data_IF_393421032578
#
_entry.id   IF_393421032578
#
_cell.length_a   1.000
_cell.length_b   1.000
_cell.length_c   1.000
_cell.angle_alpha   90.00
_cell.angle_beta   90.00
_cell.angle_gamma   90.00
#
_symmetry.space_group_name_H-M   'P 1'
#
loop_
_entity.id
_entity.type
_entity.pdbx_description
1 polymer ?
#
# COMPACT_ATOMS: atom_id res chain seq x y z
N UNK A 1 -71.20 34.55 36.63
CA UNK A 1 -71.80 33.33 37.57
C UNK A 1 -72.00 31.41 36.65
N UNK A 2 -70.99 31.23 36.75
CA UNK A 2 -70.46 30.39 36.15
C UNK A 2 -70.58 29.32 35.19
N UNK A 3 -70.03 28.16 34.41
CA UNK A 3 -68.85 27.54 35.01
C UNK A 3 -68.69 26.63 33.66
N UNK A 4 -67.08 26.16 32.89
CA UNK A 4 -67.24 25.14 32.28
C UNK A 4 -65.16 24.81 31.93
N UNK A 5 -64.92 24.07 32.92
CA UNK A 5 -63.54 23.25 32.44
C UNK A 5 -64.05 22.97 31.27
N UNK A 6 -62.40 22.67 30.09
CA UNK A 6 -62.02 22.05 29.92
C UNK A 6 -60.76 21.69 29.29
N UNK A 7 -60.05 20.77 29.79
CA UNK A 7 -58.56 20.15 29.69
C UNK A 7 -58.19 20.03 28.45
N UNK A 8 -56.98 20.46 27.93
CA UNK A 8 -56.21 19.97 27.01
C UNK A 8 -55.10 19.65 27.74
N UNK A 9 -54.09 18.64 26.73
CA UNK A 9 -53.15 18.00 27.17
C UNK A 9 -51.73 18.43 27.01
N UNK A 10 -50.97 18.01 27.47
CA UNK A 10 -49.64 18.14 28.33
C UNK A 10 -49.03 17.13 27.24
N UNK A 11 -48.68 17.37 25.50
CA UNK A 11 -47.86 16.67 25.06
C UNK A 11 -46.27 16.40 25.18
N UNK A 12 -45.97 15.33 26.25
CA UNK A 12 -44.23 15.44 26.85
C UNK A 12 -43.72 14.91 25.50
N UNK A 13 -43.13 15.46 24.16
CA UNK A 13 -42.33 14.78 23.65
C UNK A 13 -40.93 14.43 23.95
N UNK A 14 -40.75 12.95 24.16
CA UNK A 14 -39.60 11.94 24.75
C UNK A 14 -38.75 12.34 23.42
N UNK A 15 -37.68 13.39 23.26
CA UNK A 15 -36.21 13.16 22.73
C UNK A 15 -35.32 12.23 22.89
N UNK A 16 -35.79 11.56 21.62
CA UNK A 16 -34.58 10.32 20.96
C UNK A 16 -33.35 11.12 21.02
N UNK A 17 -32.62 10.21 22.04
CA UNK A 17 -31.10 11.08 22.23
C UNK A 17 -30.61 9.83 20.86
N UNK A 18 -30.09 10.14 19.66
CA UNK A 18 -29.41 9.57 18.68
C UNK A 18 -28.16 9.90 19.67
N UNK A 19 -27.43 8.31 19.88
CA UNK A 19 -26.06 8.32 20.31
C UNK A 19 -25.58 8.40 19.47
N UNK A 20 -24.57 9.43 18.48
CA UNK A 20 -23.52 9.46 17.88
C UNK A 20 -22.52 8.10 17.95
N UNK A 21 -21.99 7.49 16.89
CA UNK A 21 -20.75 6.55 17.28
C UNK A 21 -19.88 6.91 17.45
N UNK A 22 -19.00 6.95 18.87
CA UNK A 22 -17.97 7.47 19.17
C UNK A 22 -16.61 6.83 18.57
N UNK A 23 -15.77 7.80 17.71
CA UNK A 23 -14.96 7.26 16.79
C UNK A 23 -13.78 6.81 17.60
N UNK A 24 -13.32 5.43 17.74
CA UNK A 24 -12.53 4.40 18.47
C UNK A 24 -11.50 5.42 18.66
N UNK A 25 -10.95 5.78 19.57
CA UNK A 25 -9.40 6.27 20.16
C UNK A 25 -8.52 5.83 19.13
N UNK A 26 -7.73 6.64 18.40
CA UNK A 26 -6.37 6.17 18.12
C UNK A 26 -5.28 5.36 19.40
N UNK A 27 -4.68 4.40 18.49
CA UNK A 27 -3.36 3.90 19.07
C UNK A 27 -2.46 4.88 19.49
N UNK A 28 -1.73 4.54 20.85
CA UNK A 28 -0.39 5.35 20.90
C UNK A 28 0.26 5.01 19.74
N UNK A 29 0.93 3.87 18.98
CA UNK A 29 1.65 4.29 17.98
C UNK A 29 0.72 4.79 16.54
N UNK A 30 0.11 5.16 16.65
CA UNK A 30 -0.81 6.20 15.59
C UNK A 30 -0.60 7.58 16.04
N UNK A 31 -0.40 7.83 17.18
CA UNK A 31 -0.77 9.05 17.65
C UNK A 31 1.14 9.02 17.56
N UNK A 32 2.41 8.45 17.79
CA UNK A 32 3.76 8.83 17.63
C UNK A 32 3.77 7.94 16.12
N UNK A 33 3.10 8.05 15.32
CA UNK A 33 3.81 7.46 13.94
C UNK A 33 4.28 8.60 13.08
N UNK A 34 5.40 7.70 12.41
CA UNK A 34 6.46 8.75 12.07
C UNK A 34 7.29 10.25 12.90
N UNK A 35 7.42 9.56 14.32
CA UNK A 35 7.81 10.59 15.41
C UNK A 35 9.18 10.65 15.50
N UNK A 36 10.15 10.92 15.71
CA UNK A 36 11.90 11.12 16.57
C UNK A 36 11.31 10.91 18.09
N UNK A 37 11.85 9.84 18.82
CA UNK A 37 11.66 9.86 20.37
C UNK A 37 12.65 9.30 21.16
N UNK A 38 13.08 10.08 22.21
CA UNK A 38 14.10 10.04 22.96
C UNK A 38 13.43 9.47 24.44
N UNK A 39 14.10 8.14 24.69
CA UNK A 39 13.97 7.70 26.39
C UNK A 39 14.51 8.59 27.32
N UNK A 40 13.50 9.05 28.19
CA UNK A 40 14.05 10.05 29.13
C UNK A 40 14.32 9.44 30.13
N UNK A 41 14.72 8.10 30.16
CA UNK A 41 14.92 7.13 31.34
C UNK A 41 15.94 6.07 30.98
N UNK A 42 16.33 6.32 29.77
CA UNK A 42 17.21 5.41 29.21
C UNK A 42 18.47 6.02 28.90
N UNK A 43 19.11 7.18 29.09
CA UNK A 43 20.29 7.82 28.75
C UNK A 43 19.68 9.05 27.26
N UNK A 44 18.54 8.66 26.92
CA UNK A 44 17.98 9.74 25.97
C UNK A 44 18.49 9.02 24.68
N UNK A 45 18.40 7.26 24.70
CA UNK A 45 18.30 6.25 23.96
C UNK A 45 17.22 6.84 22.47
N UNK A 46 17.59 7.04 21.49
CA UNK A 46 17.12 6.98 20.20
C UNK A 46 15.41 6.42 19.62
N UNK A 47 14.87 6.92 19.13
CA UNK A 47 13.96 5.77 18.45
C UNK A 47 13.18 6.55 17.48
N UNK A 48 13.16 5.31 16.44
CA UNK A 48 11.38 6.31 15.53
C UNK A 48 11.09 5.70 15.66
N UNK A 49 9.35 5.74 15.33
CA UNK A 49 8.27 4.84 14.61
C UNK A 49 7.89 5.32 13.85
N UNK A 50 8.45 4.05 12.81
CA UNK A 50 8.10 3.88 11.79
C UNK A 50 6.76 4.23 11.22
N UNK A 51 6.08 5.49 10.24
CA UNK A 51 4.47 5.38 9.69
C UNK A 51 3.73 4.87 9.17
N UNK A 52 4.52 3.37 8.50
CA UNK A 52 4.25 2.35 7.44
C UNK A 52 3.53 1.62 8.75
N UNK A 53 4.17 0.74 9.83
CA UNK A 53 3.91 -0.19 10.46
C UNK A 53 3.46 -0.20 12.17
N UNK A 54 4.04 0.96 12.05
CA UNK A 54 4.18 1.78 13.71
C UNK A 54 4.39 1.02 14.39
N UNK A 55 5.76 0.18 14.32
CA UNK A 55 6.40 -0.17 14.92
C UNK A 55 7.43 0.95 15.54
N UNK A 56 8.02 0.92 16.72
CA UNK A 56 9.66 1.18 17.23
C UNK A 56 10.39 1.04 16.61
N UNK A 57 11.37 1.71 15.86
CA UNK A 57 12.67 1.13 15.66
C UNK A 57 13.70 1.76 16.60
N UNK A 58 14.73 0.76 16.59
CA UNK A 58 16.05 1.27 17.95
C UNK A 58 17.13 1.62 16.80
N UNK A 59 17.21 3.37 17.08
CA UNK A 59 18.49 4.03 16.35
C UNK A 59 20.16 3.67 16.75
N UNK A 60 19.95 3.11 18.08
CA UNK A 60 21.15 3.18 18.75
C UNK A 60 22.10 4.53 18.57
N UNK A 61 23.68 4.13 18.08
CA UNK A 61 24.61 5.15 17.69
C UNK A 61 24.10 6.10 16.75
N UNK A 62 24.54 7.22 16.90
CA UNK A 62 24.28 8.10 15.72
C UNK A 62 24.76 7.72 14.13
N UNK A 63 25.70 7.31 14.41
CA UNK A 63 26.06 6.43 13.37
C UNK A 63 25.20 5.31 12.73
N UNK A 64 25.18 4.23 13.40
CA UNK A 64 23.83 3.00 13.53
C UNK A 64 22.56 3.62 12.93
N UNK A 65 22.36 5.02 13.43
CA UNK A 65 20.70 5.95 13.23
C UNK A 65 21.02 6.56 11.89
N UNK A 66 21.99 7.03 11.39
CA UNK A 66 22.16 7.34 10.15
C UNK A 66 21.92 5.70 8.95
N UNK A 67 22.39 4.96 9.01
CA UNK A 67 22.54 3.51 8.39
C UNK A 67 21.05 3.17 8.46
N UNK A 68 20.41 3.00 9.44
CA UNK A 68 19.00 2.72 9.61
C UNK A 68 18.23 3.70 9.12
N UNK A 69 18.55 5.15 8.96
CA UNK A 69 17.48 5.92 8.18
C UNK A 69 17.66 5.71 6.84
N UNK A 70 18.78 5.61 6.27
CA UNK A 70 18.84 5.18 4.89
C UNK A 70 18.35 3.98 4.15
N UNK A 71 18.54 2.98 5.33
CA UNK A 71 17.79 1.59 5.07
C UNK A 71 16.19 2.21 4.65
N UNK A 72 15.70 3.14 5.99
CA UNK A 72 13.88 3.01 5.87
C UNK A 72 13.54 4.01 5.09
N UNK A 73 14.39 4.68 4.23
CA UNK A 73 14.09 6.07 3.37
C UNK A 73 13.83 5.87 1.98
N UNK A 74 12.41 6.73 1.73
CA UNK A 74 11.77 6.30 0.15
C UNK A 74 12.55 7.22 -0.73
N UNK A 75 12.49 6.55 -2.00
CA UNK A 75 13.14 7.35 -2.61
C UNK A 75 12.25 8.56 -3.40
N UNK A 76 13.01 9.84 -3.41
CA UNK A 76 11.90 10.83 -4.19
C UNK A 76 12.67 11.74 -4.97
N UNK A 77 12.17 12.27 -6.04
CA UNK A 77 12.78 12.71 -7.31
C UNK A 77 12.48 14.33 -6.86
N UNK A 78 13.60 15.12 -7.27
CA UNK A 78 14.03 16.60 -6.53
C UNK A 78 12.65 17.26 -6.80
N UNK A 79 11.70 17.53 -7.94
CA UNK A 79 10.73 18.06 -8.53
C UNK A 79 10.11 17.91 -6.94
N UNK A 80 9.58 16.75 -7.04
CA UNK A 80 8.47 15.91 -5.75
C UNK A 80 9.09 16.64 -3.93
N UNK A 81 10.29 16.46 -3.90
CA UNK A 81 10.85 16.90 -3.06
C UNK A 81 10.96 18.28 -2.70
N UNK A 82 11.13 19.12 -3.56
CA UNK A 82 10.95 20.84 -3.48
C UNK A 82 9.36 20.88 -2.93
N UNK A 83 8.39 20.42 -3.43
CA UNK A 83 7.00 20.53 -2.80
C UNK A 83 6.77 20.08 -1.42
N UNK A 84 7.64 19.86 -0.36
CA UNK A 84 7.94 20.10 0.90
C UNK A 84 9.03 21.33 1.22
N UNK A 85 8.41 21.93 1.97
CA UNK A 85 9.24 23.21 2.68
C UNK A 85 10.30 22.60 3.86
N UNK A 86 10.74 23.26 3.35
CA UNK A 86 12.27 23.09 4.43
C UNK A 86 11.65 23.94 5.80
N UNK A 87 12.60 23.86 7.19
CA UNK A 87 11.69 23.70 8.36
C UNK A 87 12.22 25.71 8.29
N UNK A 88 11.09 26.35 9.11
CA UNK A 88 11.22 27.48 8.62
C UNK A 88 10.84 28.36 7.54
N UNK A 89 10.17 27.67 6.61
CA UNK A 89 10.02 28.54 5.25
C UNK A 89 8.13 28.33 5.15
N UNK A 90 7.97 29.41 4.71
CA UNK A 90 6.32 29.57 4.17
C UNK A 90 6.10 29.44 3.27
N UNK A 91 6.23 28.52 2.08
CA UNK A 91 5.81 28.49 0.60
C UNK A 91 4.65 27.95 0.59
N UNK A 92 3.84 28.03 -0.73
CA UNK A 92 2.79 27.10 -1.12
C UNK A 92 2.82 25.80 -1.27
N UNK A 93 3.00 25.12 -0.62
CA UNK A 93 3.34 23.42 -0.78
C UNK A 93 2.49 22.93 -0.70
N UNK A 94 2.45 21.24 -1.89
CA UNK A 94 1.45 20.58 -1.59
C UNK A 94 1.08 20.12 -0.52
N UNK A 95 0.32 20.40 -0.01
CA UNK A 95 -0.20 20.02 1.02
C UNK A 95 -0.84 18.37 1.62
N UNK A 96 -1.48 18.05 0.35
CA UNK A 96 -1.39 16.60 0.05
C UNK A 96 -0.26 15.62 0.31
N UNK A 97 0.63 15.55 -0.45
CA UNK A 97 1.73 15.35 -0.48
C UNK A 97 2.53 15.19 0.75
N UNK A 98 2.47 16.61 1.22
CA UNK A 98 2.96 16.30 2.59
C UNK A 98 2.64 15.80 3.68
N UNK A 99 1.16 15.54 4.09
CA UNK A 99 0.76 14.67 4.67
C UNK A 99 0.47 13.09 4.27
N UNK A 100 0.61 13.21 3.16
CA UNK A 100 1.30 11.33 2.45
C UNK A 100 2.50 10.99 3.44
N UNK A 101 3.57 12.35 3.24
CA UNK A 101 5.01 12.42 3.32
C UNK A 101 5.04 11.87 5.00
N UNK A 102 4.26 12.71 5.50
CA UNK A 102 4.13 12.80 7.46
C UNK A 102 5.07 12.13 8.23
N UNK A 103 6.37 12.16 8.62
CA UNK A 103 6.83 11.07 9.30
C UNK A 103 7.83 10.55 8.87
N UNK A 104 7.77 10.78 7.45
CA UNK A 104 8.44 9.38 6.90
C UNK A 104 10.27 10.27 6.36
N UNK A 105 11.01 9.35 5.91
CA UNK A 105 12.39 9.36 6.00
C UNK A 105 12.63 9.12 4.39
N UNK A 106 12.86 10.52 3.70
CA UNK A 106 12.94 10.43 2.31
C UNK A 106 14.85 10.71 1.78
N UNK A 107 14.92 9.97 0.75
CA UNK A 107 16.22 9.69 0.11
C UNK A 107 16.21 10.60 -1.35
N UNK A 108 16.87 11.67 -1.82
CA UNK A 108 16.48 12.28 -2.73
C UNK A 108 18.13 11.54 -4.13
N UNK A 109 16.88 10.96 -5.19
CA UNK A 109 17.35 9.64 -5.89
C UNK A 109 18.26 10.48 -7.00
N UNK A 110 17.99 11.89 -7.50
CA UNK A 110 18.63 12.91 -8.01
C UNK A 110 19.66 13.52 -7.45
N UNK A 111 19.74 13.84 -5.94
CA UNK A 111 21.36 14.52 -5.32
C UNK A 111 22.22 13.70 -4.65
N UNK A 112 22.45 12.46 -5.29
CA UNK A 112 23.58 11.86 -4.48
C UNK A 112 23.65 11.13 -3.28
N UNK A 113 22.11 10.83 -2.84
CA UNK A 113 21.52 10.22 -1.65
C UNK A 113 21.40 11.17 -0.65
N UNK A 114 21.11 12.51 -0.65
CA UNK A 114 20.79 13.22 0.69
C UNK A 114 19.32 12.99 0.86
N UNK A 115 19.56 12.44 2.59
CA UNK A 115 18.65 12.43 2.99
C UNK A 115 17.64 13.09 3.81
N UNK A 116 16.39 13.06 3.96
CA UNK A 116 15.61 14.15 4.96
C UNK A 116 14.40 13.65 5.83
N UNK A 117 14.18 14.20 6.63
CA UNK A 117 13.27 14.30 7.73
C UNK A 117 12.16 14.76 7.24
N UNK A 118 10.68 14.26 7.10
CA UNK A 118 9.30 15.22 6.99
C UNK A 118 8.89 15.19 8.34
N UNK A 119 9.01 16.31 8.97
CA UNK A 119 8.50 15.78 10.61
C UNK A 119 6.59 16.00 10.84
N UNK A 120 6.35 15.06 11.14
CA UNK A 120 4.79 14.85 10.88
C UNK A 120 3.97 15.96 11.58
N UNK A 121 4.21 16.79 12.71
CA UNK A 121 3.69 18.21 13.05
C UNK A 121 3.68 19.21 12.47
N UNK A 122 5.43 19.60 11.68
CA UNK A 122 5.12 20.97 11.07
C UNK A 122 4.95 20.33 9.58
N UNK A 123 5.06 19.37 9.12
CA UNK A 123 4.88 19.25 7.61
C UNK A 123 5.69 19.91 6.90
N UNK A 124 6.86 19.87 7.48
CA UNK A 124 8.40 20.23 6.43
C UNK A 124 9.62 19.59 6.75
N UNK A 125 10.34 19.23 5.91
CA UNK A 125 11.80 18.91 5.41
C UNK A 125 12.60 19.18 6.74
N UNK A 126 13.84 18.21 6.70
CA UNK A 126 15.06 19.02 7.91
C UNK A 126 15.99 17.86 7.13
N UNK A 127 16.91 18.41 6.08
CA UNK A 127 18.23 17.51 5.97
C UNK A 127 18.60 17.05 7.20
N UNK A 128 19.38 15.60 6.64
CA UNK A 128 20.65 15.04 7.54
C UNK A 128 21.15 14.50 6.11
N UNK A 129 22.58 14.02 6.62
CA UNK A 129 23.55 13.55 5.99
C UNK A 129 24.75 12.94 6.52
N UNK A 130 25.01 13.23 7.70
CA UNK A 130 25.82 12.76 8.96
C UNK A 130 25.36 12.41 9.89
N UNK A 131 25.98 11.59 10.86
CA UNK A 131 25.67 11.00 12.03
C UNK A 131 25.75 12.20 13.32
N UNK A 132 26.24 13.28 12.81
CA UNK A 132 25.87 14.23 13.66
C UNK A 132 24.76 15.34 13.31
N UNK A 133 24.08 14.98 12.10
CA UNK A 133 23.24 15.21 11.62
C UNK A 133 22.21 15.39 12.16
N UNK A 134 22.13 13.78 11.87
CA UNK A 134 20.92 12.61 12.64
C UNK A 134 20.62 13.19 13.98
N UNK A 135 22.35 13.32 14.87
CA UNK A 135 22.06 13.75 16.69
C UNK A 135 20.92 14.79 16.65
N UNK A 136 21.49 15.89 15.73
CA UNK A 136 20.57 17.11 16.06
C UNK A 136 19.59 17.11 15.47
N UNK A 137 19.15 16.47 14.28
CA UNK A 137 17.54 15.85 14.13
C UNK A 137 16.97 15.31 14.99
N UNK A 138 17.54 14.21 15.82
CA UNK A 138 16.93 13.65 17.26
C UNK A 138 16.81 14.31 18.44
N UNK A 139 17.88 15.70 18.58
CA UNK A 139 17.51 16.88 19.77
C UNK A 139 16.81 17.73 19.68
N UNK A 140 16.54 18.30 18.09
CA UNK A 140 15.64 18.95 17.74
C UNK A 140 14.22 18.73 17.75
N UNK A 141 13.76 17.62 16.94
CA UNK A 141 12.60 17.27 17.00
C UNK A 141 12.15 15.51 17.70
N UNK A 142 12.87 15.37 18.35
CA UNK A 142 12.81 13.99 19.56
C UNK A 142 11.85 14.52 20.26
N UNK A 143 10.85 13.25 20.78
CA UNK A 143 9.95 13.51 21.96
C UNK A 143 10.50 12.86 23.16
N UNK A 144 10.55 13.15 24.12
CA UNK A 144 10.86 12.21 25.32
C UNK A 144 9.59 11.40 25.55
N UNK A 145 9.96 10.34 25.96
CA UNK A 145 9.44 9.53 25.88
C UNK A 145 9.50 8.39 27.21
N UNK A 146 8.94 7.79 28.13
CA UNK A 146 8.78 6.94 29.11
C UNK A 146 8.94 5.41 28.81
N UNK A 147 9.86 4.41 29.82
CA UNK A 147 10.07 3.17 28.69
C UNK A 147 8.51 2.98 29.54
N UNK A 148 7.81 3.23 30.18
CA UNK A 148 6.48 2.39 29.98
C UNK A 148 5.54 2.38 28.99
N UNK A 149 5.68 3.73 28.20
CA UNK A 149 4.75 4.29 26.98
C UNK A 149 5.86 3.83 25.46
N UNK A 150 7.01 3.76 26.11
CA UNK A 150 8.08 3.40 24.81
C UNK A 150 7.65 1.53 24.62
N UNK A 151 7.52 0.97 25.40
CA UNK A 151 7.07 -0.54 25.91
C UNK A 151 5.53 -0.91 25.24
N UNK A 152 4.80 0.22 25.19
CA UNK A 152 3.77 -0.02 24.23
C UNK A 152 3.68 0.31 22.92
N UNK A 153 4.84 0.74 22.45
CA UNK A 153 4.98 0.68 21.20
C UNK A 153 5.45 -0.65 20.39
N UNK A 154 4.84 -1.24 19.46
CA UNK A 154 5.44 -2.72 19.12
C UNK A 154 6.82 -2.88 18.16
N UNK A 155 7.76 -3.40 18.56
CA UNK A 155 9.08 -3.43 18.08
C UNK A 155 9.44 -3.74 16.77
N UNK A 156 10.46 -3.06 16.39
CA UNK A 156 10.47 -3.55 14.59
C UNK A 156 11.26 -5.24 14.48
N UNK A 157 10.56 -6.20 14.53
CA UNK A 157 10.75 -6.91 13.71
C UNK A 157 10.84 -6.97 12.44
N UNK A 158 11.96 -7.83 11.82
CA UNK A 158 11.89 -8.17 10.81
C UNK A 158 10.89 -8.73 10.46
N UNK A 159 9.28 -8.57 9.65
CA UNK A 159 8.24 -9.28 9.65
C UNK A 159 7.82 -9.56 8.50
N UNK A 160 8.16 -10.92 7.92
CA UNK A 160 8.18 -11.07 7.28
C UNK A 160 6.28 -11.37 7.05
N UNK A 161 5.07 -10.66 5.89
CA UNK A 161 3.87 -10.96 5.79
C UNK A 161 3.83 -11.78 4.71
N UNK A 162 2.99 -12.43 4.64
CA UNK A 162 2.52 -13.70 3.52
C UNK A 162 1.49 -13.95 3.81
N UNK A 163 0.66 -14.03 2.46
CA UNK A 163 -0.80 -15.23 2.70
C UNK A 163 -0.38 -15.92 1.67
N UNK A 164 -1.20 -17.65 2.10
CA UNK A 164 -0.99 -18.23 1.45
C UNK A 164 -2.41 -18.31 -0.15
N UNK A 165 -1.74 -17.99 -0.93
CA UNK A 165 -2.75 -17.67 -1.89
C UNK A 165 -2.46 -18.97 -2.59
N UNK A 166 -3.49 -19.65 -3.81
CA UNK A 166 -3.65 -20.52 -4.56
C UNK A 166 -2.94 -19.73 -5.62
N UNK A 167 -1.79 -20.78 -6.36
CA UNK A 167 -1.07 -20.69 -7.58
C UNK A 167 -1.82 -20.75 -9.03
N UNK A 168 -2.11 -19.62 -9.70
CA UNK A 168 -2.40 -20.45 -11.22
C UNK A 168 -1.14 -19.94 -12.09
N UNK A 169 -1.13 -19.77 -13.01
CA UNK A 169 -0.57 -19.56 -14.37
C UNK A 169 -1.28 -18.69 -15.49
N UNK A 170 -1.55 -18.00 -16.27
CA UNK A 170 -2.31 -17.77 -17.42
C UNK A 170 -3.23 -18.54 -18.32
N UNK A 171 -1.81 -19.37 -18.26
CA UNK A 171 -1.98 -20.71 -19.67
C UNK A 171 -1.82 -21.27 -18.35
N UNK A 172 -3.03 -21.98 -17.98
CA UNK A 172 -3.07 -22.79 -16.35
C UNK A 172 -2.59 -24.68 -17.15
N UNK A 173 -2.56 -24.88 -17.95
CA UNK A 173 -2.19 -26.35 -19.09
C UNK A 173 -1.52 -25.59 -20.45
N UNK A 174 -0.58 -24.56 -19.98
CA UNK A 174 0.16 -24.42 -21.21
C UNK A 174 -0.36 -24.22 -22.43
N UNK A 175 -1.48 -24.08 -22.97
CA UNK A 175 -2.24 -23.22 -23.98
C UNK A 175 -1.57 -22.01 -24.05
N UNK A 176 -0.80 -21.35 -24.51
CA UNK A 176 -0.48 -20.13 -24.76
C UNK A 176 -1.20 -19.31 -26.39
N UNK A 177 -1.52 -20.87 -27.08
CA UNK A 177 -2.14 -20.05 -28.51
C UNK A 177 -3.45 -19.97 -28.05
N UNK A 178 -4.48 -20.06 -27.05
CA UNK A 178 -5.31 -19.18 -26.24
C UNK A 178 -5.15 -17.84 -26.32
N UNK A 179 -5.70 -16.89 -27.04
CA UNK A 179 -5.39 -15.34 -26.98
C UNK A 179 -6.34 -14.87 -25.20
N UNK A 180 -7.06 -15.71 -25.22
CA UNK A 180 -7.86 -15.52 -23.88
C UNK A 180 -7.30 -16.03 -22.08
N UNK A 181 -6.19 -16.76 -23.14
CA UNK A 181 -5.08 -17.54 -22.24
C UNK A 181 -3.84 -16.40 -22.08
N UNK A 182 -3.01 -16.19 -23.10
CA UNK A 182 -1.89 -15.36 -23.37
C UNK A 182 -2.10 -14.16 -23.19
N UNK A 183 -3.33 -13.32 -23.04
CA UNK A 183 -3.56 -12.04 -22.75
C UNK A 183 -3.93 -12.17 -20.88
N UNK A 184 -4.29 -13.10 -20.59
CA UNK A 184 -5.27 -12.95 -19.21
C UNK A 184 -4.81 -12.71 -18.02
N UNK A 185 -4.00 -12.00 -17.89
CA UNK A 185 -2.91 -11.83 -16.76
C UNK A 185 -4.09 -10.83 -15.60
N UNK A 186 -4.46 -10.23 -15.85
CA UNK A 186 -5.74 -9.37 -15.12
C UNK A 186 -6.75 -10.64 -14.55
N UNK A 187 -7.31 -11.18 -15.29
CA UNK A 187 -8.25 -12.58 -15.35
C UNK A 187 -7.73 -13.40 -13.75
N UNK A 188 -6.22 -13.72 -14.21
CA UNK A 188 -6.13 -14.88 -13.49
C UNK A 188 -5.61 -13.95 -11.90
N UNK A 189 -4.99 -13.15 -12.50
CA UNK A 189 -4.72 -11.91 -10.76
C UNK A 189 -5.83 -11.92 -10.15
N UNK A 190 -7.01 -11.53 -10.53
CA UNK A 190 -8.47 -11.25 -9.98
C UNK A 190 -8.80 -12.41 -9.19
N UNK A 191 -8.96 -13.88 -9.83
CA UNK A 191 -9.42 -14.98 -9.59
C UNK A 191 -8.15 -15.50 -8.64
N UNK A 192 -7.43 -15.89 -8.62
CA UNK A 192 -6.36 -16.09 -7.39
C UNK A 192 -6.98 -15.09 -6.43
N UNK A 193 -7.01 -13.53 -6.17
CA UNK A 193 -6.94 -13.08 -5.09
C UNK A 193 -8.26 -13.42 -4.70
N UNK A 194 -9.85 -13.46 -5.65
CA UNK A 194 -10.87 -13.65 -5.00
C UNK A 194 -10.92 -15.39 -4.36
N UNK A 195 -10.05 -16.19 -5.28
CA UNK A 195 -9.99 -17.36 -4.84
C UNK A 195 -9.34 -17.42 -3.42
N UNK A 196 -8.53 -17.08 -2.58
CA UNK A 196 -7.98 -16.77 -1.77
C UNK A 196 -8.82 -15.84 -0.44
N UNK A 197 -9.62 -14.53 -0.88
CA UNK A 197 -10.26 -14.48 -0.21
C UNK A 197 -12.04 -15.19 0.70
N UNK A 198 -11.75 -15.87 -0.45
CA UNK A 198 -13.43 -16.91 -0.33
C UNK A 198 -12.64 -18.08 -0.05
N UNK A 199 -11.55 -18.76 0.42
CA UNK A 199 -11.27 -20.34 0.53
C UNK A 199 -11.29 -20.70 -0.39
N UNK A 200 -11.43 -20.55 -1.54
CA UNK A 200 -12.12 -21.47 -3.31
C UNK A 200 -10.89 -22.14 -3.35
N UNK A 201 -10.56 -23.55 -3.77
CA UNK A 201 -10.04 -24.09 -4.27
C UNK A 201 -9.72 -23.84 -5.79
N UNK A 202 -8.36 -23.67 -6.29
CA UNK A 202 -8.22 -23.64 -7.72
C UNK A 202 -7.55 -24.62 -8.28
N UNK A 203 -7.64 -25.40 -8.92
CA UNK A 203 -7.21 -25.96 -9.95
C UNK A 203 -7.01 -25.77 -11.69
N UNK A 204 -6.06 -26.03 -11.99
CA UNK A 204 -5.82 -25.86 -13.94
C UNK A 204 -7.21 -26.31 -14.49
N UNK A 205 -7.63 -26.92 -14.47
CA UNK A 205 -9.05 -27.58 -15.26
C UNK A 205 -10.27 -26.33 -15.07
N UNK A 206 -10.10 -26.04 -13.65
CA UNK A 206 -11.33 -24.52 -13.36
C UNK A 206 -10.46 -23.26 -13.45
N UNK A 207 -9.38 -23.18 -13.51
CA UNK A 207 -8.84 -21.63 -14.07
C UNK A 207 -9.12 -21.98 -15.50
N UNK A 208 -8.62 -22.69 -16.22
CA UNK A 208 -8.86 -23.06 -17.80
C UNK A 208 -10.36 -22.26 -18.33
N UNK A 209 -11.37 -22.83 -17.29
CA UNK A 209 -12.52 -22.43 -17.95
C UNK A 209 -13.22 -20.87 -17.15
N UNK A 210 -12.71 -20.71 -16.18
CA UNK A 210 -12.58 -18.84 -15.25
C UNK A 210 -11.86 -18.01 -16.24
N UNK A 211 -10.30 -17.99 -16.63
CA UNK A 211 -10.14 -17.16 -17.49
C UNK A 211 -10.70 -16.90 -18.68
N UNK A 212 -10.93 -18.54 -19.10
CA UNK A 212 -11.75 -17.97 -21.23
C UNK A 212 -13.18 -17.16 -20.90
N UNK A 213 -13.95 -17.71 -19.94
CA UNK A 213 -15.32 -17.64 -19.47
C UNK A 213 -15.24 -15.68 -19.01
N UNK A 214 -14.16 -15.16 -18.35
CA UNK A 214 -14.04 -13.60 -17.95
C UNK A 214 -14.14 -13.26 -19.37
N UNK A 215 -13.09 -13.51 -20.01
CA UNK A 215 -12.45 -12.85 -20.96
C UNK A 215 -13.34 -13.11 -22.31
N UNK A 216 -13.96 -14.01 -22.72
CA UNK A 216 -15.31 -13.84 -23.01
C UNK A 216 -15.99 -12.74 -22.84
N UNK A 217 -16.91 -13.06 -21.45
CA UNK A 217 -17.63 -12.01 -20.75
C UNK A 217 -16.99 -10.47 -20.94
N UNK A 218 -15.82 -10.28 -20.73
CA UNK A 218 -15.60 -8.60 -20.94
C UNK A 218 -15.57 -8.59 -22.88
N UNK A 219 -15.14 -9.55 -23.60
CA UNK A 219 -15.57 -9.09 -24.80
C UNK A 219 -16.89 -8.84 -24.90
N UNK A 220 -17.90 -9.69 -24.49
CA UNK A 220 -19.53 -9.44 -25.13
C UNK A 220 -19.82 -8.18 -24.34
N UNK A 221 -19.30 -7.85 -23.27
CA UNK A 221 -20.21 -6.33 -22.44
C UNK A 221 -19.16 -5.01 -22.98
N UNK A 222 -17.99 -5.02 -22.68
CA UNK A 222 -16.94 -3.83 -23.28
C UNK A 222 -16.51 -3.74 -24.54
N UNK A 223 -16.49 -5.21 -25.38
CA UNK A 223 -15.70 -5.09 -26.54
C UNK A 223 -14.06 -5.56 -26.60
N UNK A 224 -13.92 -5.46 -25.48
CA UNK A 224 -12.43 -6.20 -25.64
C UNK A 224 -12.01 -6.63 -24.02
N UNK A 225 -11.00 -7.51 -24.42
CA UNK A 225 -10.50 -8.50 -22.97
C UNK A 225 -9.04 -7.93 -22.81
N UNK A 226 -8.03 -8.09 -23.74
CA UNK A 226 -6.83 -7.70 -23.69
C UNK A 226 -5.84 -6.66 -22.79
N UNK A 227 -6.19 -5.90 -22.75
CA UNK A 227 -5.65 -5.13 -20.98
C UNK A 227 -6.61 -4.38 -20.91
N UNK A 228 -6.55 -4.61 -19.25
CA UNK A 228 -7.92 -4.38 -18.27
C UNK A 228 -6.81 -3.07 -17.69
N UNK A 229 -6.75 -2.17 -17.60
CA UNK A 229 -6.47 -1.26 -16.32
C UNK A 229 -7.49 -1.69 -14.42
N UNK A 230 -5.77 -0.99 -13.80
CA UNK A 230 -6.69 -1.59 -12.15
C UNK A 230 -7.98 -1.10 -11.80
N UNK A 231 -8.67 0.06 -12.39
CA UNK A 231 -10.26 -0.10 -12.21
C UNK A 231 -10.98 -0.66 -12.84
N UNK A 232 -10.66 -0.97 -14.19
CA UNK A 232 -11.72 -2.31 -14.69
C UNK A 232 -11.63 -3.89 -14.39
N UNK A 233 -10.30 -3.48 -14.31
CA UNK A 233 -10.23 -5.26 -13.26
C UNK A 233 -10.77 -5.25 -11.93
N UNK A 234 -10.83 -4.65 -11.81
CA UNK A 234 -11.56 -4.44 -9.80
C UNK A 234 -13.06 -4.16 -10.15
N UNK A 235 -13.50 -3.21 -10.80
CA UNK A 235 -15.08 -3.19 -11.30
C UNK A 235 -15.66 -4.44 -12.14
N UNK A 236 -15.00 -4.35 -12.95
CA UNK A 236 -15.48 -6.01 -14.47
C UNK A 236 -15.46 -6.95 -13.54
N UNK A 237 -14.20 -7.40 -13.39
CA UNK A 237 -13.87 -9.10 -13.19
C UNK A 237 -14.12 -9.02 -11.49
N UNK A 238 -13.60 -8.26 -10.67
CA UNK A 238 -13.51 -8.66 -9.43
C UNK A 238 -15.44 -8.39 -8.50
N UNK A 239 -15.68 -6.92 -9.03
CA UNK A 239 -16.66 -6.42 -8.55
C UNK A 239 -18.09 -7.20 -9.18
N UNK A 240 -18.12 -7.48 -10.18
CA UNK A 240 -19.41 -7.97 -11.60
C UNK A 240 -19.45 -9.27 -11.75
N UNK A 241 -18.10 -9.75 -12.11
CA UNK A 241 -18.05 -11.00 -12.50
C UNK A 241 -17.91 -12.31 -11.44
N UNK A 242 -16.69 -12.01 -10.67
CA UNK A 242 -16.66 -13.10 -9.60
C UNK A 242 -17.36 -12.50 -8.15
N UNK A 243 -18.20 -11.22 -8.48
CA UNK A 243 -19.85 -10.88 -7.18
C UNK A 243 -18.98 -10.50 -6.27
N UNK A 244 -17.57 -10.51 -6.26
CA UNK A 244 -16.94 -9.99 -4.64
C UNK A 244 -16.74 -8.63 -4.45
N UNK A 245 -17.56 -8.21 -3.15
CA UNK A 245 -17.52 -6.93 -2.56
C UNK A 245 -16.23 -6.10 -2.22
N UNK A 246 -15.32 -6.65 -1.69
CA UNK A 246 -14.32 -6.55 -0.57
C UNK A 246 -12.84 -5.89 -0.92
N UNK A 247 -13.07 -4.91 -2.12
CA UNK A 247 -12.26 -4.65 -2.36
C UNK A 247 -11.82 -3.30 -2.53
N UNK A 248 -10.68 -2.38 -2.75
CA UNK A 248 -10.62 -1.33 -2.86
C UNK A 248 -9.42 -0.85 -3.72
N UNK A 249 -9.16 0.25 -5.16
CA UNK A 249 -8.75 0.99 -6.17
C UNK A 249 -8.20 1.99 -5.68
N UNK A 250 -6.45 2.01 -5.49
CA UNK A 250 -5.76 3.29 -5.21
C UNK A 250 -4.83 3.65 -6.34
N UNK A 251 -4.84 4.92 -6.33
CA UNK A 251 -3.40 5.32 -7.21
C UNK A 251 -2.84 6.20 -6.66
N UNK A 252 -1.60 6.45 -7.89
CA UNK A 252 -0.32 7.54 -7.62
C UNK A 252 0.29 6.75 -6.16
N UNK A 253 0.35 5.19 -6.01
CA UNK A 253 1.24 4.39 -4.89
C UNK A 253 2.42 4.47 -5.07
N UNK A 254 2.85 3.99 -3.85
CA UNK A 254 4.34 3.28 -3.68
C UNK A 254 4.14 2.11 -3.43
N UNK A 255 5.36 1.53 -3.45
CA UNK A 255 5.89 0.07 -2.99
C UNK A 255 5.29 -0.07 -1.21
N UNK A 256 5.55 1.09 -0.45
CA UNK A 256 5.34 1.38 0.60
C UNK A 256 3.60 1.13 0.81
N UNK A 257 2.48 1.68 -0.08
CA UNK A 257 1.41 1.50 0.35
C UNK A 257 0.85 0.18 0.00
N UNK A 258 2.01 -0.55 -0.96
CA UNK A 258 1.37 -2.10 -1.45
C UNK A 258 2.04 -3.03 0.49
N UNK A 259 3.05 -2.61 0.99
CA UNK A 259 3.54 -3.20 2.37
C UNK A 259 2.33 -3.04 3.39
N UNK A 260 1.81 -1.95 3.20
CA UNK A 260 1.40 -1.49 4.24
C UNK A 260 -0.10 -2.05 3.80
N UNK A 261 -0.71 -2.27 3.08
CA UNK A 261 -1.94 -3.02 2.44
C UNK A 261 -1.81 -4.47 2.52
N UNK A 262 -0.75 -5.10 2.65
CA UNK A 262 -0.73 -6.59 2.70
C UNK A 262 -1.40 -6.95 3.85
N UNK A 263 -1.01 -6.12 5.14
CA UNK A 263 -1.71 -6.31 6.56
C UNK A 263 -3.16 -6.69 6.29
N UNK A 264 -3.91 -6.24 5.58
CA UNK A 264 -5.22 -6.22 5.12
C UNK A 264 -5.88 -7.37 4.22
N UNK A 265 -4.97 -7.56 2.93
CA UNK A 265 -5.05 -8.17 2.05
C UNK A 265 -3.77 -8.50 1.30
N UNK A 266 -4.70 -9.46 0.02
CA UNK A 266 -3.84 -9.37 -1.03
C UNK A 266 -3.46 -8.27 -1.95
N UNK A 267 -2.65 -7.78 -2.27
CA UNK A 267 -2.17 -6.64 -3.69
C UNK A 267 -2.19 -7.04 -5.20
N UNK A 268 -3.59 -7.15 -6.13
CA UNK A 268 -2.97 -7.09 -7.68
C UNK A 268 -2.52 -4.84 -7.86
N UNK A 269 -1.54 -5.61 -8.75
CA UNK A 269 -0.65 -4.69 -9.20
C UNK A 269 -0.51 -4.48 -10.73
N UNK A 270 -0.52 -3.44 -11.98
CA UNK A 270 -0.37 -3.67 -13.03
C UNK A 270 0.81 -2.65 -13.08
N UNK A 271 1.63 -3.51 -14.11
CA UNK A 271 3.27 -3.10 -14.20
C UNK A 271 3.51 -3.43 -15.40
N UNK A 272 5.06 -2.47 -15.31
CA UNK A 272 5.72 -2.92 -16.34
C UNK A 272 6.57 -4.50 -16.92
N UNK A 273 6.24 -5.24 -17.45
CA UNK A 273 6.56 -6.96 -17.49
C UNK A 273 7.98 -6.42 -17.76
N UNK A 274 8.21 -5.99 -18.43
CA UNK A 274 9.70 -5.53 -19.33
C UNK A 274 10.79 -5.28 -18.20
N UNK A 275 10.10 -4.45 -17.09
CA UNK A 275 11.00 -3.70 -15.98
C UNK A 275 11.15 -4.47 -14.64
N UNK A 276 10.13 -5.97 -14.60
CA UNK A 276 10.56 -6.67 -13.58
C UNK A 276 11.82 -7.74 -13.75
N UNK A 277 12.27 -7.85 -15.01
CA UNK A 277 13.46 -8.52 -15.14
C UNK A 277 12.89 -10.15 -15.30
N UNK A 278 11.67 -10.49 -15.04
CA UNK A 278 11.67 -11.75 -15.02
C UNK A 278 12.18 -12.72 -16.21
N UNK A 279 13.01 -13.56 -16.02
CA UNK A 279 13.59 -14.43 -17.01
C UNK A 279 12.47 -15.66 -17.82
N UNK A 280 11.76 -15.69 -16.73
CA UNK A 280 10.48 -16.51 -17.44
C UNK A 280 9.53 -15.68 -18.73
N UNK A 281 9.79 -14.80 -18.65
CA UNK A 281 8.76 -14.03 -20.03
C UNK A 281 9.32 -12.89 -20.30
N UNK A 282 9.15 -12.28 -21.16
CA UNK A 282 9.40 -10.49 -21.85
C UNK A 282 8.21 -10.15 -22.27
N UNK A 283 6.73 -9.28 -21.39
CA UNK A 283 5.79 -8.83 -21.75
C UNK A 283 6.17 -7.40 -21.72
N UNK A 284 4.79 -6.70 -22.51
CA UNK A 284 5.23 -5.18 -21.87
C UNK A 284 4.44 -4.78 -20.75
N UNK A 285 2.82 -5.21 -21.02
CA UNK A 285 1.92 -4.69 -20.12
C UNK A 285 2.01 -5.97 -19.25
N UNK A 286 1.33 -5.96 -18.20
CA UNK A 286 1.49 -7.68 -17.11
C UNK A 286 0.56 -7.32 -16.11
N UNK A 287 -0.18 -7.55 -15.11
CA UNK A 287 -0.52 -7.46 -13.83
C UNK A 287 -0.26 -8.46 -12.90
N UNK A 288 0.08 -8.69 -12.18
CA UNK A 288 0.83 -9.58 -10.77
C UNK A 288 -0.04 -9.22 -9.34
N UNK A 289 -0.20 -10.64 -8.70
CA UNK A 289 -0.69 -10.49 -7.42
C UNK A 289 0.91 -11.06 -6.40
N UNK A 290 0.47 -9.23 -5.73
CA UNK A 290 1.68 -9.86 -4.67
C UNK A 290 0.64 -10.52 -3.52
N UNK A 291 1.32 -11.14 -2.79
CA UNK A 291 0.81 -12.05 -1.65
C UNK A 291 1.85 -11.77 -0.35
N UNK A 292 2.46 -11.30 -0.47
CA UNK A 292 3.55 -11.10 1.10
C UNK A 292 4.59 -10.03 0.73
N UNK A 293 5.45 -9.88 2.05
CA UNK A 293 6.96 -9.21 1.75
C UNK A 293 7.86 -9.30 2.62
N UNK A 294 8.92 -9.49 2.28
CA UNK A 294 9.95 -9.98 3.28
C UNK A 294 10.66 -9.53 3.39
N UNK A 295 10.88 -8.50 4.90
CA UNK A 295 11.40 -7.24 5.36
C UNK A 295 12.97 -7.86 5.48
N UNK A 296 13.43 -8.97 5.67
CA UNK A 296 14.51 -9.41 5.73
C UNK A 296 15.65 -9.18 4.26
N UNK A 297 14.61 -9.41 3.21
CA UNK A 297 15.77 -9.09 2.30
C UNK A 297 15.02 -8.29 1.04
N UNK A 298 14.36 -7.51 1.78
CA UNK A 298 13.16 -5.73 1.39
C UNK A 298 12.53 -6.62 -0.22
N UNK A 299 12.04 -7.94 -0.59
CA UNK A 299 11.19 -8.44 -1.55
C UNK A 299 9.75 -8.45 -1.23
N UNK A 300 9.52 -8.25 -2.49
CA UNK A 300 7.95 -8.51 -1.87
C UNK A 300 7.53 -9.70 -3.07
N UNK A 301 7.13 -10.59 -2.21
CA UNK A 301 6.59 -12.18 -2.72
C UNK A 301 5.13 -11.84 -3.70
N UNK A 302 5.32 -12.25 -5.14
CA UNK A 302 4.22 -12.84 -5.87
C UNK A 302 4.02 -13.88 -6.19
N UNK A 303 2.30 -14.16 -6.80
CA UNK A 303 1.79 -15.35 -7.62
C UNK A 303 1.95 -14.29 -8.75
N UNK A 304 2.80 -14.44 -9.69
CA UNK A 304 3.28 -14.18 -11.07
C UNK A 304 2.24 -15.02 -12.50
N UNK A 305 1.13 -14.53 -12.52
CA UNK A 305 0.28 -15.27 -13.80
C UNK A 305 0.90 -15.54 -14.86
N UNK A 306 2.37 -14.63 -15.37
CA UNK A 306 3.14 -14.78 -16.09
C UNK A 306 4.17 -15.98 -17.18
N UNK A 307 3.90 -16.96 -16.04
CA UNK A 307 4.66 -18.06 -15.83
C UNK A 307 4.52 -19.12 -15.29
N UNK A 308 4.52 -20.20 -15.61
CA UNK A 308 4.09 -21.42 -14.51
C UNK A 308 5.38 -21.76 -13.43
N UNK A 309 6.56 -20.72 -13.37
CA UNK A 309 7.29 -20.89 -12.23
C UNK A 309 7.30 -19.51 -11.51
N UNK A 310 5.67 -18.92 -11.42
CA UNK A 310 5.42 -17.48 -10.91
C UNK A 310 5.28 -18.00 -9.29
N UNK A 311 4.87 -19.12 -9.08
CA UNK A 311 4.07 -19.16 -7.57
C UNK A 311 5.46 -18.69 -6.27
N UNK A 312 5.08 -17.96 -5.79
CA UNK A 312 5.91 -17.23 -4.65
C UNK A 312 6.92 -16.53 -4.92
N UNK A 313 6.95 -16.12 -6.08
CA UNK A 313 8.09 -15.23 -7.16
C UNK A 313 8.34 -14.23 -6.08
N UNK A 314 9.81 -14.20 -5.63
CA UNK A 314 10.61 -12.34 -5.07
C UNK A 314 11.03 -11.54 -5.95
N UNK A 315 10.67 -10.47 -5.43
CA UNK A 315 11.02 -9.65 -6.33
C UNK A 315 11.72 -8.31 -5.68
N UNK A 316 12.73 -7.69 -6.00
CA UNK A 316 13.47 -6.81 -5.13
C UNK A 316 12.41 -5.43 -5.17
N UNK A 317 12.33 -4.77 -3.78
CA UNK A 317 11.67 -3.98 -3.47
C UNK A 317 11.59 -2.42 -4.81
N UNK A 318 13.06 -2.38 -4.91
CA UNK A 318 13.45 -1.03 -6.07
C UNK A 318 13.21 -1.86 -6.99
N UNK A 319 12.75 -3.41 -7.66
CA UNK A 319 12.52 -3.44 -9.49
C UNK A 319 10.75 -3.50 -9.16
N UNK A 320 9.97 -3.78 -8.41
CA UNK A 320 8.73 -3.62 -8.71
C UNK A 320 8.40 -2.06 -8.73
N UNK A 321 9.06 -1.16 -7.95
CA UNK A 321 8.79 0.32 -7.85
C UNK A 321 9.24 1.04 -9.04
N UNK A 322 10.05 0.51 -9.99
CA UNK A 322 10.06 0.96 -11.06
C UNK A 322 8.99 0.40 -12.01
N UNK A 323 8.96 -1.27 -11.92
CA UNK A 323 7.84 -1.44 -12.88
C UNK A 323 6.26 -1.31 -12.90
N UNK A 324 5.71 -0.36 -11.67
CA UNK A 324 4.56 -0.13 -11.30
C UNK A 324 4.04 0.84 -12.41
N UNK A 325 3.15 0.42 -13.07
CA UNK A 325 2.50 1.69 -14.32
C UNK A 325 1.14 0.97 -14.77
N UNK A 326 0.27 1.87 -13.68
CA UNK A 326 -1.38 1.29 -15.07
C UNK A 326 -1.14 1.79 -16.22
N UNK A 327 -2.26 0.55 -16.65
CA UNK A 327 -2.23 0.94 -18.17
C UNK A 327 -3.94 1.07 -18.86
N UNK A 328 -4.37 1.95 -19.93
CA UNK A 328 -5.42 2.14 -20.43
C UNK A 328 -6.22 0.66 -20.83
N UNK A 329 -7.43 0.73 -20.68
CA UNK A 329 -7.86 -0.91 -20.87
C UNK A 329 -8.34 -0.56 -22.46
N UNK A 330 -7.79 -2.15 -23.08
CA UNK A 330 -8.28 -1.88 -24.55
C UNK A 330 -7.23 -2.52 -25.01
N UNK A 331 -7.13 -2.93 -26.49
CA UNK A 331 -6.24 -3.71 -26.97
C UNK A 331 -4.65 -3.09 -27.09
N UNK A 332 -4.04 -2.95 -26.65
CA UNK A 332 -1.88 -2.92 -26.59
C UNK A 332 -2.42 -1.05 -26.70
N UNK A 333 -3.01 -0.75 -25.75
CA UNK A 333 -2.87 0.91 -26.37
C UNK A 333 -2.43 1.86 -25.82
N UNK A 334 -1.49 2.23 -26.34
CA UNK A 334 -0.13 3.03 -26.64
C UNK A 334 0.28 3.47 -25.05
N UNK A 335 1.24 3.52 -24.40
CA UNK A 335 1.69 3.29 -23.00
C UNK A 335 2.43 4.50 -22.61
N UNK A 336 1.15 5.14 -22.21
CA UNK A 336 1.51 6.56 -21.67
C UNK A 336 1.42 6.46 -20.32
N UNK A 337 2.34 7.39 -19.32
CA UNK A 337 3.08 7.67 -18.52
C UNK A 337 1.42 7.54 -17.69
N UNK A 338 0.73 6.88 -17.28
CA UNK A 338 -0.93 6.86 -16.51
C UNK A 338 0.12 6.39 -14.68
N UNK A 339 -1.44 6.96 -13.99
CA UNK A 339 -0.62 6.54 -12.58
C UNK A 339 -0.36 5.57 -11.91
N UNK A 340 0.37 5.13 -11.38
CA UNK A 340 0.43 3.77 -10.69
C UNK A 340 -0.63 3.51 -9.58
N UNK A 341 -1.28 2.13 -10.00
CA UNK A 341 -2.19 1.68 -9.50
C UNK A 341 -2.16 0.33 -8.51
N UNK A 342 -3.18 0.63 -7.46
CA UNK A 342 -3.52 -0.87 -6.69
C UNK A 342 -4.67 -1.44 -6.36
N UNK A 343 -4.83 -3.04 -6.62
CA UNK A 343 -6.61 -3.56 -6.16
C UNK A 343 -6.19 -3.94 -5.06
N UNK A 344 -6.83 -3.71 -3.70
CA UNK A 344 -6.49 -4.40 -2.27
C UNK A 344 -7.52 -5.31 -2.09
N UNK A 345 -7.62 -6.32 -2.41
CA UNK A 345 -8.12 -7.23 -2.03
C UNK A 345 -8.41 -7.99 -0.38
N UNK A 346 -9.29 -8.00 -0.08
CA UNK A 346 -9.43 -8.43 1.63
C UNK A 346 -10.23 -9.61 1.63
N UNK A 347 -10.16 -10.51 2.65
CA UNK A 347 -10.97 -11.70 3.06
C UNK A 347 -11.84 -10.96 3.86
N UNK A 348 -12.84 -11.83 3.63
CA UNK A 348 -14.27 -11.38 4.58
C UNK A 348 -14.30 -12.52 6.17
N UNK A 349 -13.16 -12.80 6.65
CA UNK A 349 -13.19 -14.11 7.36
C UNK A 349 -11.90 -14.01 8.51
#
# INVERSE_FOLDING_TARGET
MLLRLSCLALIILLGTQICSPVAAASTLAQQLSGRLLLAVQDAGAGWYVNPLTWQRVELGSPANALATFQALALGINNLDLALIPVSGQTSTSNLALRQRLAGRLLLAVEDHGKTWYVNPLTLTRSYFATSTDVFNLLTQNGLGITNVDLARLPPSTATTITHTVPFIAQAPQGNWSDNRQAEGCEETSALMAVAWATNTPLTAALAVNQITSMSDWERVQFGEYVDTSANDTATRLIGQYLNYPNYTVSYNITVDDIRTSLARGVVIVPVRGDLLHNPNYSVLRHTILITGYDAATDQFIANDPGTSHGANYHYPAATLAAALNDYQSGNHQPLTKLPTAMIVVSSSH
#
